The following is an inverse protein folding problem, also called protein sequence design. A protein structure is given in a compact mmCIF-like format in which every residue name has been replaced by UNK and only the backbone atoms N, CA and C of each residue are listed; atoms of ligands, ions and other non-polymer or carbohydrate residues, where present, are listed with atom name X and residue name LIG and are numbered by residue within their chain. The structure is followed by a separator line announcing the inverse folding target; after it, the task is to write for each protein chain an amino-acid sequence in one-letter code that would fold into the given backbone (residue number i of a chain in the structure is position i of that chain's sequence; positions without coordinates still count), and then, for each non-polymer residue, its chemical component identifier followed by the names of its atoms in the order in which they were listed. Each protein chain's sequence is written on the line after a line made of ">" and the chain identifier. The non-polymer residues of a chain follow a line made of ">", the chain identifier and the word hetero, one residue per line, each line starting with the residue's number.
data_IF_646771874161
#
_entry.id   IF_646771874161
#
_cell.length_a   1.000
_cell.length_b   1.000
_cell.length_c   1.000
_cell.angle_alpha   90.00
_cell.angle_beta   90.00
_cell.angle_gamma   90.00
#
_symmetry.space_group_name_H-M   'P 1'
#
loop_
_entity.id
_entity.type
_entity.pdbx_description
1 polymer ?
#
# COMPACT_ATOMS: atom_id res chain seq x y z
N UNK A 1 -3.91 18.35 2.02
CA UNK A 1 -4.68 16.98 1.84
C UNK A 1 -4.51 15.81 2.43
N UNK A 2 -5.75 15.77 3.31
CA UNK A 2 -5.55 13.82 3.55
C UNK A 2 -5.33 12.69 2.95
N UNK A 3 -4.42 11.93 3.31
CA UNK A 3 -4.71 10.81 2.68
C UNK A 3 -5.51 9.96 2.43
N UNK A 4 -5.97 9.47 1.09
CA UNK A 4 -7.02 8.23 1.24
C UNK A 4 -6.50 7.51 0.62
N UNK A 5 -6.61 6.15 1.70
CA UNK A 5 -5.81 4.88 1.12
C UNK A 5 -6.20 3.64 0.88
N UNK A 6 -5.79 2.83 -0.55
CA UNK A 6 -6.28 2.34 -0.97
C UNK A 6 -5.57 1.01 -0.99
N UNK A 7 -5.68 0.21 0.04
CA UNK A 7 -4.83 -1.12 0.25
C UNK A 7 -5.29 -2.31 -0.84
N UNK A 8 -4.14 -2.66 -1.28
CA UNK A 8 -3.60 -3.65 -2.19
C UNK A 8 -3.12 -5.43 -1.85
N UNK A 9 -4.20 -6.07 -1.77
CA UNK A 9 -3.91 -7.21 -1.31
C UNK A 9 -4.34 -8.22 -2.00
N UNK A 10 -4.03 -7.81 -3.50
CA UNK A 10 -4.76 -9.34 -4.04
C UNK A 10 -3.95 -10.91 -4.14
N UNK A 11 -5.52 -11.67 -3.85
CA UNK A 11 -5.08 -12.48 -3.86
C UNK A 11 -4.54 -13.69 -2.30
N UNK A 12 -4.65 -12.34 -1.63
CA UNK A 12 -3.89 -12.66 -0.23
C UNK A 12 -4.85 -12.33 1.05
N UNK A 13 -6.07 -11.98 0.56
CA UNK A 13 -7.08 -10.79 1.07
C UNK A 13 -7.88 -11.93 2.92
N UNK A 14 -6.97 -12.01 3.57
CA UNK A 14 -7.21 -12.93 4.74
C UNK A 14 -6.29 -12.04 5.86
N UNK A 15 -6.92 -12.10 7.43
CA UNK A 15 -5.76 -11.87 8.15
C UNK A 15 -4.64 -12.58 8.45
N UNK A 16 -4.64 -13.21 8.37
CA UNK A 16 -3.02 -14.13 8.27
C UNK A 16 -2.03 -13.62 7.00
N UNK A 17 -2.67 -13.59 6.10
CA UNK A 17 -1.87 -13.43 4.81
C UNK A 17 -1.19 -11.44 5.18
N UNK A 18 -2.81 -11.02 5.28
CA UNK A 18 -2.44 -9.41 5.07
C UNK A 18 -2.46 -8.78 6.29
N UNK A 19 -1.77 -9.20 7.40
CA UNK A 19 -1.28 -8.55 8.64
C UNK A 19 -1.11 -7.23 8.13
N UNK A 20 -0.64 -6.29 7.82
CA UNK A 20 -0.46 -5.37 7.38
C UNK A 20 -1.77 -4.43 7.00
N UNK A 21 -2.36 -5.36 6.22
CA UNK A 21 -3.83 -4.44 5.79
C UNK A 21 -4.70 -4.36 7.11
N UNK A 22 -4.77 -5.21 7.95
CA UNK A 22 -5.04 -5.15 8.84
C UNK A 22 -5.03 -4.50 9.93
N UNK A 23 -3.64 -3.83 9.74
CA UNK A 23 -3.01 -3.43 11.01
C UNK A 23 -3.39 -1.74 10.82
N UNK A 24 -3.36 -1.17 9.41
CA UNK A 24 -3.57 0.11 9.11
C UNK A 24 -5.43 0.38 8.98
N UNK A 25 -5.97 -0.98 8.72
CA UNK A 25 -7.29 -0.96 8.65
C UNK A 25 -7.61 -0.34 10.48
N UNK A 26 -7.19 -0.99 10.90
CA UNK A 26 -7.61 -1.16 12.54
C UNK A 26 -7.08 0.35 12.98
N UNK A 27 -6.11 0.59 12.73
CA UNK A 27 -5.12 2.02 13.40
C UNK A 27 -5.22 3.58 12.17
N UNK A 28 -5.65 3.27 11.35
CA UNK A 28 -5.82 4.38 10.37
C UNK A 28 -7.00 4.02 9.72
N UNK A 29 -8.15 4.13 10.30
CA UNK A 29 -9.57 3.89 9.80
C UNK A 29 -10.26 5.17 8.96
N UNK A 30 -9.55 5.80 9.33
CA UNK A 30 -10.07 7.42 8.78
C UNK A 30 -9.36 7.90 7.47
N UNK A 31 -8.17 7.00 7.37
CA UNK A 31 -7.41 7.17 6.43
C UNK A 31 -7.67 5.98 5.01
N UNK A 32 -8.59 5.46 5.56
CA UNK A 32 -8.51 4.07 4.55
C UNK A 32 -9.81 4.45 3.81
N UNK A 33 -9.84 4.11 2.37
CA UNK A 33 -10.74 4.64 1.86
C UNK A 33 -11.54 2.64 1.33
N UNK A 34 -10.41 1.84 0.90
CA UNK A 34 -11.04 0.55 0.85
C UNK A 34 -9.62 -0.84 0.43
N UNK A 35 -9.82 -1.39 -0.25
CA UNK A 35 -9.08 -2.45 -0.36
C UNK A 35 -9.76 -2.81 -1.88
N UNK A 36 -8.09 -3.10 -2.15
CA UNK A 36 -7.71 -3.94 -3.60
C UNK A 36 -7.61 -5.10 -4.07
N UNK A 37 -8.47 -6.22 -4.38
CA UNK A 37 -8.55 -7.20 -4.80
C UNK A 37 -9.35 -8.13 -5.44
N UNK A 38 -8.26 -8.12 -7.05
CA UNK A 38 -9.63 -8.53 -8.45
C UNK A 38 -9.87 -9.94 -8.24
N UNK A 39 -9.33 -10.74 -7.21
CA UNK A 39 -9.88 -12.10 -7.14
C UNK A 39 -10.85 -12.70 -6.12
N UNK A 40 -11.66 -11.47 -6.00
CA UNK A 40 -12.62 -11.94 -5.10
C UNK A 40 -13.69 -10.58 -5.50
N UNK A 41 -15.07 -11.45 -5.29
CA UNK A 41 -15.64 -10.26 -5.94
C UNK A 41 -15.84 -9.10 -4.79
N UNK A 42 -16.69 -7.97 -5.07
CA UNK A 42 -16.69 -7.13 -4.31
C UNK A 42 -17.26 -7.15 -2.74
N UNK A 43 -16.96 -6.79 -1.67
CA UNK A 43 -17.71 -7.32 -0.53
C UNK A 43 -17.38 -6.30 0.41
N UNK A 44 -17.30 -6.49 1.46
CA UNK A 44 -17.22 -5.86 2.67
C UNK A 44 -15.50 -6.39 3.45
N UNK A 45 -14.70 -5.42 4.21
CA UNK A 45 -13.52 -5.84 4.36
C UNK A 45 -13.82 -6.40 5.70
N UNK A 46 -15.00 -6.53 6.43
CA UNK A 46 -14.96 -7.43 7.92
C UNK A 46 -15.06 -8.87 7.00
N UNK A 47 -15.80 -8.93 6.35
CA UNK A 47 -16.07 -10.43 5.59
C UNK A 47 -14.62 -11.49 5.40
N UNK A 48 -13.49 -10.48 4.77
CA UNK A 48 -12.32 -10.82 4.29
C UNK A 48 -11.31 -11.17 5.37
N UNK A 49 -11.29 -9.42 6.36
CA UNK A 49 -10.37 -9.26 7.40
C UNK A 49 -11.04 -9.32 8.57
N UNK A 50 -11.95 -9.70 9.55
CA UNK A 50 -12.35 -9.39 10.49
C UNK A 50 -12.12 -8.26 10.85
N UNK A 51 -11.58 -7.19 10.05
CA UNK A 51 -11.75 -6.02 10.81
C UNK A 51 -12.37 -4.61 9.64
N UNK A 52 -12.85 -3.48 9.93
CA UNK A 52 -12.94 -2.49 8.88
C UNK A 52 -14.40 -2.54 8.40
N UNK A 53 -15.11 -3.24 9.02
CA UNK A 53 -16.74 -2.99 9.35
C UNK A 53 -17.15 -3.19 7.88
N UNK A 54 -17.93 -1.73 7.18
CA UNK A 54 -18.40 -1.63 6.00
C UNK A 54 -17.35 -1.22 5.05
N UNK A 55 -16.16 -1.11 5.38
CA UNK A 55 -15.05 -0.55 4.43
C UNK A 55 -14.86 -1.48 3.07
N UNK A 56 -14.96 -0.89 1.89
CA UNK A 56 -15.34 -2.22 0.74
C UNK A 56 -13.92 -2.75 -0.12
N UNK A 57 -14.45 -3.57 -0.37
CA UNK A 57 -13.30 -4.68 -1.32
C UNK A 57 -13.32 -4.19 -2.53
N UNK A 58 -12.56 -3.72 -3.28
CA UNK A 58 -12.98 -3.23 -4.48
C UNK A 58 -12.32 -4.39 -5.65
N UNK A 59 -12.85 -4.15 -6.77
CA UNK A 59 -12.06 -4.96 -7.69
C UNK A 59 -11.33 -4.38 -9.30
N UNK A 60 -11.59 -2.79 -8.99
CA UNK A 60 -10.10 -1.83 -9.46
C UNK A 60 -10.00 -0.87 -8.85
N UNK A 61 -9.32 0.17 -9.18
CA UNK A 61 -8.82 1.16 -8.59
C UNK A 61 -9.68 2.34 -8.88
N UNK A 62 -10.45 2.25 -10.32
CA UNK A 62 -11.47 2.82 -10.91
C UNK A 62 -12.34 3.36 -9.52
N UNK A 63 -12.89 2.07 -8.87
CA UNK A 63 -13.86 1.99 -8.04
C UNK A 63 -13.72 2.67 -6.66
N UNK A 64 -12.30 3.82 -6.38
CA UNK A 64 -12.37 4.53 -5.10
C UNK A 64 -11.10 5.28 -5.79
N UNK A 65 -12.51 6.81 -6.81
CA UNK A 65 -11.62 7.52 -7.49
C UNK A 65 -11.07 9.14 -6.28
N UNK A 66 -11.25 8.79 -5.40
CA UNK A 66 -11.09 9.71 -4.16
C UNK A 66 -9.60 8.96 -3.81
N UNK A 67 -8.93 7.87 -4.01
CA UNK A 67 -8.03 7.25 -3.46
C UNK A 67 -6.77 7.83 -3.80
N UNK A 68 -5.75 8.65 -3.37
CA UNK A 68 -4.75 9.15 -3.50
C UNK A 68 -3.16 8.43 -3.45
N UNK A 69 -3.34 7.16 -2.59
CA UNK A 69 -2.26 6.39 -1.59
C UNK A 69 -2.70 4.70 -2.18
N UNK A 70 -2.07 4.12 -3.01
CA UNK A 70 -2.10 2.78 -2.67
C UNK A 70 -0.79 1.83 -1.89
N UNK A 71 -1.63 1.71 -0.75
CA UNK A 71 -0.44 0.83 0.48
C UNK A 71 -0.46 -0.55 -0.24
N UNK A 72 1.15 -1.23 -0.73
CA UNK A 72 1.13 -2.72 -0.20
C UNK A 72 0.30 -2.88 1.01
N UNK A 73 -0.41 -3.97 1.21
CA UNK A 73 -0.65 -4.55 2.49
C UNK A 73 -0.55 -6.11 3.06
N UNK A 74 0.35 -6.57 1.91
CA UNK A 74 1.04 -8.06 2.42
C UNK A 74 2.47 -8.31 2.58
N UNK A 75 2.66 -9.20 2.75
CA UNK A 75 3.86 -9.40 2.95
C UNK A 75 4.45 -10.96 2.49
N UNK A 76 4.53 -10.90 0.63
CA UNK A 76 4.45 -12.40 0.10
C UNK A 76 5.81 -12.70 0.52
N UNK A 77 5.74 -14.29 0.44
CA UNK A 77 6.57 -15.08 0.35
C UNK A 77 8.08 -14.51 -0.34
N UNK A 78 9.40 -14.55 0.38
CA UNK A 78 10.28 -14.19 -0.43
C UNK A 78 10.32 -12.48 -0.89
N UNK A 79 9.27 -11.62 -0.36
CA UNK A 79 9.71 -10.27 -0.21
C UNK A 79 9.50 -9.18 -1.64
N UNK A 80 9.39 -10.30 -2.68
CA UNK A 80 9.14 -9.33 -3.97
C UNK A 80 7.86 -9.42 -3.99
N UNK A 81 7.42 -8.14 -5.29
CA UNK A 81 5.96 -7.91 -5.68
C UNK A 81 5.73 -9.14 -6.59
N UNK A 82 4.63 -10.24 -6.18
CA UNK A 82 3.57 -11.00 -7.23
C UNK A 82 3.53 -10.03 -8.89
N UNK A 83 3.61 -10.91 -9.49
CA UNK A 83 3.36 -10.00 -10.80
C UNK A 83 1.89 -9.73 -11.14
N UNK A 84 0.70 -10.40 -10.62
CA UNK A 84 -0.33 -9.81 -10.57
C UNK A 84 -0.66 -8.72 -9.90
N UNK A 85 0.07 -8.02 -8.57
CA UNK A 85 0.19 -7.17 -8.06
C UNK A 85 0.87 -6.08 -8.68
N UNK A 86 1.91 -6.33 -9.51
CA UNK A 86 2.43 -5.47 -10.40
C UNK A 86 1.94 -4.15 -11.37
N UNK A 87 1.06 -5.57 -12.10
CA UNK A 87 -0.29 -4.45 -12.71
C UNK A 87 -0.89 -3.79 -12.69
N UNK A 88 -1.45 -3.79 -11.07
CA UNK A 88 -2.51 -2.90 -9.93
C UNK A 88 -1.41 -1.56 -9.49
N UNK A 89 -0.12 -2.01 -8.91
CA UNK A 89 0.79 -1.01 -9.05
C UNK A 89 0.66 0.15 -10.16
N UNK A 90 1.38 -0.30 -11.41
CA UNK A 90 1.79 0.31 -12.55
C UNK A 90 0.15 0.86 -13.04
N UNK A 91 -0.79 0.40 -12.85
CA UNK A 91 -2.21 1.19 -12.77
C UNK A 91 -2.29 2.29 -12.30
N UNK A 92 -2.44 2.50 -10.61
CA UNK A 92 -2.09 3.34 -9.43
C UNK A 92 -1.06 4.31 -10.24
N UNK A 93 -0.15 3.87 -10.43
CA UNK A 93 1.04 5.04 -10.50
C UNK A 93 0.52 5.74 -11.76
N UNK A 94 0.16 5.09 -12.68
CA UNK A 94 -0.63 5.90 -14.46
C UNK A 94 -1.42 7.10 -13.91
N UNK A 95 -1.93 6.41 -12.78
CA UNK A 95 -2.97 7.60 -11.92
C UNK A 95 -2.59 8.85 -11.28
N UNK A 96 -1.68 8.88 -10.77
CA UNK A 96 -0.51 9.79 -10.31
C UNK A 96 -0.96 9.36 -8.82
N UNK A 97 -1.52 8.04 -7.70
CA UNK A 97 -1.51 7.61 -6.55
C UNK A 97 -0.05 7.64 -6.59
N UNK A 98 0.79 7.91 -5.01
CA UNK A 98 1.59 7.75 -4.18
C UNK A 98 1.17 5.85 -3.64
N UNK A 99 2.90 5.54 -4.02
CA UNK A 99 2.67 3.90 -3.56
C UNK A 99 3.33 3.90 -2.42
N UNK A 100 3.12 2.93 -1.42
CA UNK A 100 3.40 2.88 0.24
C UNK A 100 4.06 1.42 -0.19
N UNK A 101 5.31 1.35 0.10
CA UNK A 101 5.32 -0.41 0.50
C UNK A 101 6.69 -0.97 1.19
N UNK A 102 6.17 -1.87 1.56
CA UNK A 102 7.06 -2.43 3.29
C UNK A 102 7.73 -3.45 2.91
N UNK A 103 7.71 -3.60 1.43
CA UNK A 103 8.12 -4.76 1.11
C UNK A 103 9.87 -4.89 1.10
N UNK A 104 10.44 -6.18 1.23
CA UNK A 104 12.07 -6.13 1.14
C UNK A 104 12.51 -5.79 -0.22
N UNK A 105 11.97 -6.59 -1.48
CA UNK A 105 12.18 -5.57 -2.59
C UNK A 105 11.87 -3.86 -2.81
N UNK A 106 12.77 -2.91 -3.17
CA UNK A 106 11.88 -1.71 -3.15
C UNK A 106 11.75 -0.97 -4.64
N UNK A 107 10.84 -0.63 -4.80
CA UNK A 107 10.18 -0.48 -5.59
C UNK A 107 10.63 0.58 -6.38
N UNK A 108 11.52 1.37 -5.76
CA UNK A 108 11.83 2.49 -6.42
C UNK A 108 13.54 2.13 -7.24
N UNK A 109 14.07 0.56 -7.15
CA UNK A 109 15.15 -0.23 -7.82
C UNK A 109 14.34 -0.48 -9.00
N UNK A 110 13.23 -0.37 -9.41
CA UNK A 110 12.80 -1.56 -10.29
C UNK A 110 12.66 -0.12 -11.21
N UNK A 111 12.86 -0.13 -12.67
CA UNK A 111 13.14 0.73 -13.66
C UNK A 111 12.00 0.75 -14.38
N UNK A 112 10.80 -0.03 -14.19
CA UNK A 112 9.63 0.23 -14.57
C UNK A 112 8.86 1.09 -13.93
N UNK A 113 8.61 0.80 -12.88
CA UNK A 113 8.06 1.52 -12.13
C UNK A 113 8.30 2.97 -11.28
N UNK A 114 10.06 3.30 -11.85
CA UNK A 114 10.26 4.58 -11.57
C UNK A 114 10.06 5.55 -12.66
N UNK A 115 9.95 4.90 -14.22
CA UNK A 115 9.59 5.28 -15.40
C UNK A 115 8.49 6.16 -15.13
N UNK A 116 7.61 5.24 -14.97
CA UNK A 116 5.89 5.49 -15.02
C UNK A 116 5.88 6.49 -13.59
N UNK A 117 6.41 6.35 -12.67
CA UNK A 117 5.91 7.57 -11.67
C UNK A 117 6.67 8.79 -12.31
N UNK A 118 7.87 8.63 -13.08
CA UNK A 118 8.50 9.86 -13.07
C UNK A 118 7.31 10.69 -14.59
N UNK A 119 6.68 9.76 -15.22
CA UNK A 119 5.68 10.63 -16.22
C UNK A 119 4.37 11.12 -15.29
N UNK A 120 4.49 10.51 -14.84
CA UNK A 120 2.47 10.66 -13.86
C UNK A 120 2.81 11.50 -12.33
N UNK A 121 3.98 11.87 -12.16
CA UNK A 121 3.94 12.64 -10.75
C UNK A 121 3.92 12.00 -9.71
N UNK A 122 3.73 10.32 -9.52
CA UNK A 122 3.68 9.78 -8.38
C UNK A 122 4.74 9.71 -7.79
N UNK A 123 4.57 9.42 -5.99
CA UNK A 123 5.49 9.26 -5.06
C UNK A 123 6.14 7.66 -4.79
N UNK A 124 7.08 7.40 -4.81
CA UNK A 124 7.32 5.69 -4.48
C UNK A 124 7.49 5.34 -3.04
N UNK A 125 7.18 5.36 -1.87
CA UNK A 125 7.47 5.03 -0.82
C UNK A 125 8.29 3.96 -0.55
N UNK A 126 9.43 3.51 -0.01
CA UNK A 126 9.60 2.08 0.35
C UNK A 126 9.96 2.25 1.64
N UNK A 127 9.05 2.23 2.34
CA UNK A 127 8.90 2.70 3.70
C UNK A 127 10.57 2.02 4.85
N UNK A 128 10.78 0.90 4.10
CA UNK A 128 11.62 -0.30 5.04
C UNK A 128 13.08 0.81 4.45
N UNK A 129 12.53 0.80 3.48
CA UNK A 129 14.17 1.69 2.94
C UNK A 129 14.39 3.16 4.09
N UNK A 130 13.41 3.71 4.06
CA UNK A 130 13.17 5.04 4.94
C UNK A 130 13.72 4.74 6.15
N UNK A 131 13.32 3.75 7.09
CA UNK A 131 13.50 3.16 7.78
C UNK A 131 14.70 3.17 8.15
N UNK A 132 15.62 2.65 7.78
CA UNK A 132 17.02 2.05 7.19
C UNK A 132 18.23 3.19 7.40
N UNK A 133 17.53 4.49 6.31
CA UNK A 133 18.18 5.60 6.61
C UNK A 133 18.17 6.55 7.98
N UNK A 134 17.04 5.99 8.70
CA UNK A 134 16.82 6.71 9.71
C UNK A 134 17.95 6.10 11.00
N UNK A 135 18.06 4.81 11.16
CA UNK A 135 18.55 3.93 11.44
C UNK A 135 20.23 4.80 11.34
N UNK A 136 20.37 4.66 10.10
CA UNK A 136 21.81 5.02 9.51
C UNK A 136 22.12 6.15 9.78
N UNK A 137 21.45 7.30 10.56
CA UNK A 137 21.68 8.70 10.71
C UNK A 137 21.27 8.89 12.10
N UNK A 138 20.83 8.21 12.66
CA UNK A 138 20.25 8.21 14.09
C UNK A 138 20.63 9.57 14.97
N UNK A 139 21.95 10.13 14.72
CA UNK A 139 22.33 11.63 15.21
C UNK A 139 21.67 12.46 14.55
N UNK A 140 21.16 12.56 13.28
CA UNK A 140 20.21 13.26 12.68
C UNK A 140 18.91 13.22 12.79
N UNK A 141 17.87 12.71 13.67
CA UNK A 141 16.72 12.25 13.08
C UNK A 141 16.09 13.38 14.33
N UNK A 142 15.22 13.86 13.58
CA UNK A 142 14.11 14.44 14.56
C UNK A 142 13.28 13.93 15.29
N UNK A 143 12.59 14.45 16.52
CA UNK A 143 11.67 13.52 17.49
C UNK A 143 10.42 13.01 16.69
N UNK A 144 10.21 13.80 15.57
CA UNK A 144 8.86 13.56 14.84
C UNK A 144 9.34 11.74 13.97
N UNK A 145 10.44 11.61 13.74
CA UNK A 145 11.19 10.68 13.12
C UNK A 145 10.90 9.38 14.05
N UNK A 146 10.85 9.42 14.91
CA UNK A 146 11.31 8.63 16.25
C UNK A 146 9.62 8.05 16.70
N UNK A 147 8.46 8.88 15.92
CA UNK A 147 7.26 8.66 16.45
C UNK A 147 6.76 8.49 15.10
N UNK A 148 7.16 7.72 14.21
CA UNK A 148 6.77 7.90 12.79
C UNK A 148 6.56 5.69 12.99
N UNK A 149 6.77 5.22 13.84
CA UNK A 149 7.24 4.12 13.96
C UNK A 149 6.11 3.37 14.51
#
# INVERSE_FOLDING_TARGET
>A
MSRKILILTEGLSSPNSAKTACSVIRYREEEVVGVLDTTVPPQSCQNLFEVGGDLPVVNSVDAVPEANVLLIGIAPTGGGLPEPMRMQVLGAIERGMDIYSGLHDFLADDDEFVSAAQKSGSVLRDLRRNNERDVAQRQNISPECLRVH
#
